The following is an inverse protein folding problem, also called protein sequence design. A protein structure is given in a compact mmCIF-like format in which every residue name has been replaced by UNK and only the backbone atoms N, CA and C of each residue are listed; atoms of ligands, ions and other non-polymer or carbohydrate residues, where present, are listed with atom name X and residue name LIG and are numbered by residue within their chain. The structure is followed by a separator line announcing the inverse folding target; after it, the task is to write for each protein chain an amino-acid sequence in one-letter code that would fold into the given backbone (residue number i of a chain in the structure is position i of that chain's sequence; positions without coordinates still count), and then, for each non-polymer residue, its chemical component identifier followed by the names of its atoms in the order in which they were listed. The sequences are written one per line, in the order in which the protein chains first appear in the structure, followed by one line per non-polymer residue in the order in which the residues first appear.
data_IF_972367628836
#
_entry.id   IF_972367628836
#
_cell.length_a   1.000
_cell.length_b   1.000
_cell.length_c   1.000
_cell.angle_alpha   90.00
_cell.angle_beta   90.00
_cell.angle_gamma   90.00
#
_symmetry.space_group_name_H-M   'P 1'
#
loop_
_entity.id
_entity.type
_entity.pdbx_description
1 polymer ?
#
# COMPACT_ATOMS: atom_id res chain seq x y z
N UNK A 1 -16.66 42.67 -52.54
CA UNK A 1 -15.85 41.64 -51.46
C UNK A 1 -16.09 41.04 -50.57
N UNK A 2 -17.25 41.72 -49.83
CA UNK A 2 -18.07 41.33 -48.58
C UNK A 2 -19.16 40.00 -48.62
N UNK A 3 -19.55 40.22 -49.91
CA UNK A 3 -20.40 38.96 -50.02
C UNK A 3 -19.60 37.65 -49.62
N UNK A 4 -18.61 37.28 -50.80
CA UNK A 4 -17.72 36.03 -51.22
C UNK A 4 -17.40 35.66 -49.66
N UNK A 5 -17.05 36.59 -48.79
CA UNK A 5 -16.30 36.11 -47.55
C UNK A 5 -17.75 35.38 -46.27
N UNK A 6 -18.48 35.81 -46.46
CA UNK A 6 -19.68 35.10 -45.55
C UNK A 6 -20.25 33.66 -46.20
N UNK A 7 -20.22 33.49 -47.35
CA UNK A 7 -20.33 32.26 -47.79
C UNK A 7 -19.65 31.05 -47.93
N UNK A 8 -17.81 31.71 -47.69
CA UNK A 8 -16.61 30.80 -47.66
C UNK A 8 -16.63 30.36 -45.42
N UNK A 9 -17.23 31.52 -44.50
CA UNK A 9 -17.12 31.41 -43.46
C UNK A 9 -18.32 30.48 -43.23
N UNK A 10 -19.22 30.32 -43.81
CA UNK A 10 -20.39 29.65 -43.56
C UNK A 10 -20.01 28.24 -43.82
N UNK A 11 -19.34 27.71 -45.03
CA UNK A 11 -19.28 26.78 -45.67
C UNK A 11 -18.10 25.66 -44.94
N UNK A 12 -16.93 26.96 -44.06
CA UNK A 12 -15.93 26.60 -43.05
C UNK A 12 -16.79 25.78 -41.73
N UNK A 13 -17.52 26.98 -41.37
CA UNK A 13 -18.64 26.22 -40.09
C UNK A 13 -19.33 24.96 -40.18
N UNK A 14 -19.90 24.70 -41.44
CA UNK A 14 -20.61 23.60 -41.56
C UNK A 14 -19.76 22.42 -41.09
N UNK A 15 -18.33 22.57 -41.78
CA UNK A 15 -17.44 21.63 -42.07
C UNK A 15 -16.63 21.03 -41.02
N UNK A 16 -16.92 21.96 -39.73
CA UNK A 16 -16.12 21.95 -38.36
C UNK A 16 -17.03 21.34 -37.45
N UNK A 17 -18.86 21.20 -37.83
CA UNK A 17 -19.66 20.31 -36.74
C UNK A 17 -19.77 18.86 -36.99
N UNK A 18 -20.08 18.23 -35.87
CA UNK A 18 -20.19 16.66 -36.36
C UNK A 18 -21.76 16.57 -36.96
N UNK A 19 -21.74 16.20 -38.09
CA UNK A 19 -22.98 15.41 -38.17
C UNK A 19 -23.43 14.11 -38.29
N UNK A 20 -24.26 14.05 -38.00
CA UNK A 20 -25.08 12.23 -37.52
C UNK A 20 -26.20 12.43 -38.74
N UNK A 21 -26.28 11.91 -39.64
CA UNK A 21 -27.33 11.39 -40.50
C UNK A 21 -28.13 10.40 -40.62
N UNK A 22 -29.51 9.40 -40.07
CA UNK A 22 -29.81 8.26 -40.23
C UNK A 22 -30.78 7.85 -41.07
N UNK A 23 -30.55 7.10 -42.37
CA UNK A 23 -30.76 6.59 -43.05
C UNK A 23 -31.55 5.31 -43.12
N UNK A 24 -32.35 4.77 -43.68
CA UNK A 24 -32.73 3.54 -43.62
C UNK A 24 -32.82 2.88 -45.45
N UNK A 25 -31.96 1.74 -45.36
CA UNK A 25 -31.87 1.46 -46.67
C UNK A 25 -32.65 0.60 -46.79
N UNK A 26 -33.12 -0.21 -45.72
CA UNK A 26 -33.79 -1.51 -46.14
C UNK A 26 -35.05 -1.47 -44.98
N UNK A 27 -36.32 -2.26 -44.85
CA UNK A 27 -36.97 -2.43 -43.68
C UNK A 27 -36.29 -3.00 -41.99
N UNK A 28 -34.94 -3.44 -42.53
CA UNK A 28 -33.81 -4.78 -41.60
C UNK A 28 -32.70 -3.85 -41.73
N UNK A 29 -32.50 -2.64 -41.77
CA UNK A 29 -31.08 -2.31 -42.33
C UNK A 29 -31.19 -0.43 -42.12
N UNK A 30 -30.52 -0.27 -40.82
CA UNK A 30 -30.10 0.98 -40.76
C UNK A 30 -28.78 1.58 -41.08
N UNK A 31 -28.27 2.23 -42.16
CA UNK A 31 -27.93 3.47 -42.24
C UNK A 31 -27.17 4.63 -41.56
N UNK A 32 -26.39 4.63 -40.67
CA UNK A 32 -25.64 5.65 -40.56
C UNK A 32 -24.66 6.22 -41.06
N UNK A 33 -24.66 7.84 -41.89
CA UNK A 33 -24.11 8.61 -41.76
C UNK A 33 -23.22 9.47 -41.20
N UNK A 34 -22.03 9.88 -41.07
CA UNK A 34 -21.02 10.42 -40.22
C UNK A 34 -20.38 11.32 -40.65
N UNK A 35 -20.25 12.32 -40.55
CA UNK A 35 -19.90 13.61 -41.25
C UNK A 35 -19.00 14.64 -40.57
N UNK A 36 -18.32 15.77 -40.82
CA UNK A 36 -17.68 16.73 -40.28
C UNK A 36 -16.51 16.26 -39.43
N UNK A 37 -16.12 17.13 -38.69
CA UNK A 37 -14.82 16.76 -37.75
C UNK A 37 -14.98 16.20 -36.48
N UNK A 38 -14.96 14.73 -36.10
CA UNK A 38 -15.48 14.00 -34.72
C UNK A 38 -14.09 14.49 -33.97
N UNK A 39 -13.82 15.74 -33.29
CA UNK A 39 -12.49 15.94 -32.63
C UNK A 39 -13.17 15.86 -31.16
N UNK A 40 -12.78 15.39 -29.81
CA UNK A 40 -12.93 15.64 -28.20
C UNK A 40 -13.77 17.15 -28.27
N UNK A 41 -12.92 17.99 -28.57
CA UNK A 41 -13.15 19.82 -28.27
C UNK A 41 -14.78 20.01 -29.45
N UNK A 42 -15.06 19.37 -30.24
CA UNK A 42 -16.25 19.37 -31.18
C UNK A 42 -17.40 19.17 -30.28
N UNK A 43 -18.82 19.95 -30.39
CA UNK A 43 -19.64 19.14 -29.85
C UNK A 43 -20.49 18.43 -30.12
N UNK A 44 -20.43 17.16 -29.89
CA UNK A 44 -20.82 15.62 -30.16
C UNK A 44 -22.70 15.54 -30.20
N UNK A 45 -23.22 14.92 -31.41
CA UNK A 45 -24.57 14.81 -30.65
C UNK A 45 -24.98 13.90 -29.82
N UNK A 46 -25.56 13.69 -29.37
CA UNK A 46 -26.36 12.64 -28.32
C UNK A 46 -26.63 11.46 -29.36
N UNK A 47 -26.20 10.46 -28.33
CA UNK A 47 -26.67 8.80 -28.69
C UNK A 47 -27.84 8.87 -28.75
N UNK A 48 -28.65 9.84 -27.80
CA UNK A 48 -30.15 9.91 -28.00
C UNK A 48 -31.15 9.67 -28.97
N UNK A 49 -30.94 10.22 -29.82
CA UNK A 49 -31.65 10.30 -31.27
C UNK A 49 -31.80 8.82 -32.03
N UNK A 50 -30.33 7.66 -32.08
CA UNK A 50 -29.87 7.02 -32.30
C UNK A 50 -31.12 6.01 -31.21
N UNK A 51 -30.39 6.11 -30.08
CA UNK A 51 -31.05 5.15 -29.45
C UNK A 51 -32.85 5.05 -29.48
N UNK A 52 -33.65 6.20 -29.51
CA UNK A 52 -34.59 6.40 -29.57
C UNK A 52 -35.09 5.54 -30.85
N UNK A 53 -34.52 5.78 -32.07
CA UNK A 53 -34.67 4.76 -33.20
C UNK A 53 -34.84 3.72 -33.41
N UNK A 54 -33.54 2.79 -32.59
CA UNK A 54 -33.62 1.42 -32.45
C UNK A 54 -34.43 0.95 -31.35
N UNK A 55 -34.80 1.54 -30.60
CA UNK A 55 -36.15 1.01 -29.68
C UNK A 55 -37.44 1.26 -30.25
N UNK A 56 -37.77 2.38 -30.79
CA UNK A 56 -38.93 2.41 -31.40
C UNK A 56 -38.92 1.32 -32.90
N UNK A 57 -38.02 0.83 -33.52
CA UNK A 57 -38.16 -0.17 -34.52
C UNK A 57 -37.63 -1.33 -34.53
N UNK A 58 -38.23 -2.46 -33.36
CA UNK A 58 -38.31 -3.69 -33.38
C UNK A 58 -37.67 -4.58 -34.46
N UNK A 59 -37.60 -3.83 -35.65
CA UNK A 59 -37.63 -4.88 -36.45
C UNK A 59 -35.97 -4.24 -37.21
N UNK A 60 -35.10 -3.69 -37.02
CA UNK A 60 -33.61 -3.32 -37.53
C UNK A 60 -32.78 -4.36 -36.76
N UNK A 61 -32.30 -5.42 -37.77
CA UNK A 61 -31.21 -6.33 -37.70
C UNK A 61 -30.05 -6.17 -38.13
N UNK A 62 -29.69 -5.02 -38.87
CA UNK A 62 -28.31 -4.82 -39.11
C UNK A 62 -28.30 -2.97 -39.10
N UNK A 63 -26.75 -2.91 -38.80
CA UNK A 63 -26.59 -1.44 -38.68
C UNK A 63 -25.41 -1.35 -39.42
N UNK A 64 -25.21 -0.44 -40.82
CA UNK A 64 -23.98 -0.03 -41.90
C UNK A 64 -23.45 1.15 -41.41
N UNK A 65 -22.23 1.48 -41.60
CA UNK A 65 -21.58 2.91 -41.53
C UNK A 65 -21.29 3.50 -42.48
N UNK A 66 -21.21 4.69 -42.93
CA UNK A 66 -20.73 5.66 -44.37
C UNK A 66 -19.83 6.58 -43.40
N UNK A 67 -18.75 6.38 -43.67
CA UNK A 67 -18.01 7.52 -42.82
C UNK A 67 -17.26 8.58 -44.13
N UNK A 68 -17.73 8.11 -45.34
CA UNK A 68 -17.01 9.39 -47.00
C UNK A 68 -17.12 10.62 -46.18
N UNK A 69 -17.73 11.62 -45.55
CA UNK A 69 -17.82 12.73 -44.94
C UNK A 69 -17.28 13.38 -43.89
N UNK A 70 -16.12 12.07 -42.84
CA UNK A 70 -15.68 12.45 -42.07
C UNK A 70 -14.38 13.26 -42.27
N UNK A 71 -13.97 14.27 -42.15
CA UNK A 71 -12.99 15.24 -42.66
C UNK A 71 -11.50 14.78 -41.36
N UNK A 72 -11.63 14.47 -40.32
CA UNK A 72 -10.80 14.44 -39.13
C UNK A 72 -11.39 13.75 -37.94
N UNK A 73 -10.47 12.73 -37.51
CA UNK A 73 -11.23 12.08 -36.24
C UNK A 73 -10.34 11.99 -35.15
N UNK A 74 -10.39 11.92 -34.16
CA UNK A 74 -9.62 11.67 -32.90
C UNK A 74 -10.63 10.19 -32.06
N UNK A 75 -10.07 10.25 -30.56
CA UNK A 75 -11.06 9.43 -29.66
C UNK A 75 -12.71 9.71 -29.75
N UNK A 76 -12.93 10.70 -30.10
CA UNK A 76 -14.54 11.39 -29.87
C UNK A 76 -15.09 10.22 -30.76
N UNK A 77 -14.88 10.48 -32.01
CA UNK A 77 -15.37 9.07 -32.66
C UNK A 77 -15.69 7.80 -31.83
N UNK A 78 -14.52 7.15 -30.97
CA UNK A 78 -14.30 5.82 -30.75
C UNK A 78 -15.21 5.87 -29.60
N UNK A 79 -15.32 6.81 -28.78
CA UNK A 79 -16.30 6.85 -27.76
C UNK A 79 -18.04 7.30 -28.37
N UNK A 80 -18.03 7.52 -29.31
CA UNK A 80 -19.02 7.41 -29.96
C UNK A 80 -20.03 6.21 -30.36
N UNK A 81 -18.96 5.67 -31.36
CA UNK A 81 -19.08 4.15 -31.54
C UNK A 81 -19.85 3.58 -30.53
N UNK A 82 -18.27 3.39 -29.64
CA UNK A 82 -18.43 2.26 -28.41
C UNK A 82 -20.14 2.17 -27.87
N UNK A 83 -20.45 3.62 -27.78
CA UNK A 83 -21.79 3.71 -27.10
C UNK A 83 -23.11 3.26 -28.62
N UNK A 84 -22.34 3.00 -29.13
CA UNK A 84 -23.72 1.94 -30.32
C UNK A 84 -23.47 1.00 -30.45
N UNK A 85 -22.19 0.49 -30.57
CA UNK A 85 -21.81 -0.69 -30.75
C UNK A 85 -22.60 -1.77 -29.52
N UNK A 86 -22.32 -1.08 -28.06
CA UNK A 86 -22.93 -2.28 -26.78
C UNK A 86 -24.06 -2.01 -26.76
N UNK A 87 -24.90 -1.21 -27.37
CA UNK A 87 -26.30 -0.86 -27.30
C UNK A 87 -26.79 -1.95 -28.64
N UNK A 88 -26.18 -2.25 -29.59
CA UNK A 88 -26.37 -3.02 -30.68
C UNK A 88 -26.02 -4.61 -30.28
N UNK A 89 -25.03 -4.66 -29.68
CA UNK A 89 -24.93 -6.08 -28.95
C UNK A 89 -26.36 -6.61 -28.02
N UNK A 90 -26.38 -5.57 -27.31
CA UNK A 90 -27.03 -5.81 -26.05
C UNK A 90 -28.86 -5.98 -26.99
N UNK A 91 -29.07 -5.82 -28.13
CA UNK A 91 -30.33 -5.76 -28.78
C UNK A 91 -30.02 -7.01 -29.92
N UNK A 92 -29.13 -7.64 -30.14
CA UNK A 92 -28.50 -9.01 -30.89
C UNK A 92 -28.17 -8.23 -32.02
N UNK A 93 -28.21 -6.90 -32.42
CA UNK A 93 -28.34 -6.31 -34.14
C UNK A 93 -27.10 -6.31 -34.78
N UNK A 94 -26.25 -7.00 -35.56
CA UNK A 94 -25.48 -6.87 -36.58
C UNK A 94 -25.03 -5.94 -37.34
N UNK A 95 -23.73 -5.59 -36.95
CA UNK A 95 -23.28 -4.39 -37.06
C UNK A 95 -22.12 -4.57 -38.01
N UNK A 96 -22.02 -4.01 -39.78
CA UNK A 96 -21.18 -4.16 -40.44
C UNK A 96 -20.26 -2.72 -39.67
N UNK A 97 -18.91 -3.23 -40.16
CA UNK A 97 -17.76 -2.21 -39.81
C UNK A 97 -17.31 -1.16 -41.21
N UNK A 98 -17.22 -2.00 -42.30
CA UNK A 98 -16.14 -2.20 -43.23
C UNK A 98 -16.43 -0.30 -43.38
N UNK A 99 -17.91 0.36 -43.59
CA UNK A 99 -17.65 1.28 -44.04
C UNK A 99 -17.03 2.75 -43.20
N UNK A 100 -16.06 2.15 -41.95
CA UNK A 100 -15.83 2.64 -40.57
C UNK A 100 -13.97 3.32 -41.21
N UNK A 101 -13.02 4.17 -40.97
CA UNK A 101 -12.15 4.41 -41.33
C UNK A 101 -11.22 2.89 -40.80
N UNK A 102 -10.25 2.53 -41.32
CA UNK A 102 -9.73 1.48 -40.90
C UNK A 102 -8.46 1.48 -39.66
N UNK A 103 -8.31 2.97 -39.08
CA UNK A 103 -7.35 3.08 -37.73
C UNK A 103 -8.73 2.75 -36.82
N UNK A 104 -9.89 2.98 -37.05
CA UNK A 104 -11.01 3.08 -36.21
C UNK A 104 -11.37 1.72 -35.71
N UNK A 105 -11.55 1.21 -37.04
CA UNK A 105 -12.03 -0.40 -37.23
C UNK A 105 -10.86 -1.42 -35.86
N UNK A 106 -9.64 -1.08 -36.19
CA UNK A 106 -8.64 -1.70 -35.31
C UNK A 106 -8.36 -1.24 -33.87
N UNK A 107 -8.58 0.10 -33.43
CA UNK A 107 -8.98 0.28 -32.15
C UNK A 107 -9.88 -0.09 -31.74
N UNK A 108 -11.07 -0.22 -32.37
CA UNK A 108 -12.21 -0.80 -32.08
C UNK A 108 -12.46 -2.54 -31.35
N UNK A 109 -11.17 -2.90 -32.10
CA UNK A 109 -11.17 -5.17 -32.03
C UNK A 109 -10.78 -4.95 -31.28
N UNK A 110 -9.26 -3.89 -30.94
CA UNK A 110 -8.65 -4.20 -29.76
C UNK A 110 -8.95 -3.50 -28.34
N UNK A 111 -10.30 -2.73 -27.91
CA UNK A 111 -11.11 -2.49 -27.19
C UNK A 111 -12.20 -3.61 -26.76
N UNK A 112 -12.31 -4.42 -27.98
CA UNK A 112 -13.70 -5.35 -28.13
C UNK A 112 -12.54 -6.81 -27.34
N UNK A 113 -11.49 -6.90 -27.82
CA UNK A 113 -10.28 -8.10 -26.96
C UNK A 113 -10.03 -7.50 -25.78
N UNK A 114 -10.10 -6.27 -24.98
CA UNK A 114 -9.99 -6.10 -23.66
C UNK A 114 -10.87 -6.04 -22.49
N UNK A 115 -12.47 -5.77 -23.51
CA UNK A 115 -13.91 -6.02 -22.89
C UNK A 115 -14.21 -7.53 -22.58
N UNK A 116 -13.77 -8.53 -23.37
CA UNK A 116 -13.87 -9.68 -23.18
C UNK A 116 -13.54 -9.90 -22.30
N UNK A 117 -12.43 -10.31 -21.72
CA UNK A 117 -11.27 -10.15 -20.50
C UNK A 117 -12.00 -10.12 -19.36
N UNK A 118 -12.84 -9.08 -19.46
CA UNK A 118 -13.45 -8.20 -18.16
C UNK A 118 -14.77 -8.86 -17.95
N UNK A 119 -15.81 -9.48 -18.99
CA UNK A 119 -16.66 -10.00 -19.41
C UNK A 119 -16.58 -11.25 -18.60
N UNK A 120 -16.03 -12.06 -18.77
CA UNK A 120 -15.77 -13.44 -18.56
C UNK A 120 -15.34 -13.02 -16.86
N UNK A 121 -15.11 -12.34 -16.52
CA UNK A 121 -14.82 -11.65 -14.77
C UNK A 121 -16.29 -11.50 -14.21
N UNK A 122 -17.12 -10.67 -14.65
CA UNK A 122 -18.16 -10.00 -14.38
C UNK A 122 -19.47 -11.47 -14.52
N UNK A 123 -19.02 -12.40 -15.65
CA UNK A 123 -20.24 -13.74 -15.62
C UNK A 123 -20.39 -14.57 -14.39
N UNK A 124 -18.93 -14.59 -13.49
CA UNK A 124 -18.73 -15.60 -12.40
C UNK A 124 -20.37 -15.83 -12.02
N UNK A 125 -20.83 -17.53 -11.99
CA UNK A 125 -21.64 -17.63 -11.45
C UNK A 125 -21.64 -17.78 -9.62
N UNK A 126 -22.37 -17.57 -9.01
CA UNK A 126 -22.26 -17.63 -7.66
C UNK A 126 -21.43 -18.88 -7.18
N UNK A 127 -20.05 -18.38 -7.42
CA UNK A 127 -18.92 -19.40 -6.67
C UNK A 127 -19.29 -19.93 -5.26
N UNK A 128 -19.21 -21.44 -5.60
CA UNK A 128 -19.34 -22.27 -4.51
C UNK A 128 -18.46 -21.82 -3.48
N UNK A 129 -19.29 -21.71 -1.93
CA UNK A 129 -18.12 -21.27 -0.85
C UNK A 129 -16.77 -22.37 -0.88
N UNK A 130 -16.97 -23.55 -1.16
CA UNK A 130 -15.51 -24.60 -1.40
C UNK A 130 -14.60 -24.16 -2.36
N UNK A 131 -15.14 -23.45 -3.64
CA UNK A 131 -14.65 -22.79 -4.60
C UNK A 131 -13.54 -21.29 -4.23
N UNK A 132 -14.51 -20.91 -3.50
CA UNK A 132 -13.87 -19.52 -2.55
C UNK A 132 -13.12 -19.91 -1.59
N UNK A 133 -13.00 -20.81 -0.79
CA UNK A 133 -12.40 -21.50 0.37
C UNK A 133 -11.10 -21.63 -0.48
N UNK A 134 -11.05 -22.83 -1.33
CA UNK A 134 -9.93 -23.04 -2.03
C UNK A 134 -9.03 -22.07 -2.58
N UNK A 135 -9.69 -21.02 -3.53
CA UNK A 135 -8.72 -20.01 -3.88
C UNK A 135 -8.32 -19.42 -2.92
N UNK A 136 -8.98 -19.10 -1.68
CA UNK A 136 -8.23 -18.17 -0.58
C UNK A 136 -7.17 -18.94 0.17
N UNK A 137 -7.88 -20.72 0.39
CA UNK A 137 -5.98 -21.22 0.88
C UNK A 137 -4.86 -21.55 -0.43
N UNK A 138 -5.57 -21.62 -1.47
CA UNK A 138 -4.17 -21.02 -2.68
C UNK A 138 -3.16 -19.94 -2.65
N UNK A 139 -4.06 -19.02 -2.51
CA UNK A 139 -3.90 -17.45 -2.66
C UNK A 139 -2.93 -17.65 -1.07
N UNK A 140 -3.23 -18.33 0.06
CA UNK A 140 -2.41 -18.01 1.79
C UNK A 140 -1.38 -18.66 1.23
N UNK A 141 -1.41 -19.99 0.37
CA UNK A 141 -0.14 -20.72 0.56
C UNK A 141 1.12 -20.08 -0.53
N UNK A 142 0.49 -19.57 -1.21
CA UNK A 142 1.13 -18.81 -2.66
C UNK A 142 2.17 -17.71 -1.85
N UNK A 143 1.24 -16.99 -1.10
CA UNK A 143 1.65 -15.69 -0.35
C UNK A 143 2.74 -16.11 0.70
N UNK A 144 2.60 -17.15 1.55
CA UNK A 144 3.72 -17.65 2.29
C UNK A 144 4.64 -18.39 1.73
N UNK A 145 4.73 -18.92 0.45
CA UNK A 145 6.00 -18.56 -0.19
C UNK A 145 6.67 -17.54 -0.80
N UNK A 146 5.78 -16.46 -1.10
CA UNK A 146 6.78 -15.79 -1.48
C UNK A 146 7.33 -14.36 -0.19
N UNK A 147 6.90 -14.75 1.16
CA UNK A 147 7.20 -14.19 2.32
C UNK A 147 8.65 -15.49 2.55
N UNK A 148 8.35 -16.64 2.86
CA UNK A 148 9.79 -17.34 2.88
C UNK A 148 10.40 -16.95 1.91
N UNK A 149 10.65 -17.03 0.75
CA UNK A 149 11.45 -16.52 -0.74
C UNK A 149 11.41 -15.36 -0.09
N UNK A 150 11.48 -14.38 0.32
CA UNK A 150 11.94 -12.90 0.60
C UNK A 150 12.82 -13.16 1.82
N UNK A 151 12.49 -13.84 2.90
CA UNK A 151 13.47 -13.96 4.09
C UNK A 151 14.62 -14.54 3.43
N UNK A 152 14.14 -15.61 2.96
CA UNK A 152 14.89 -16.69 2.38
C UNK A 152 16.34 -15.36 1.87
N UNK A 153 16.17 -14.38 0.80
CA UNK A 153 16.69 -13.64 -0.16
C UNK A 153 17.59 -12.64 1.01
N UNK A 154 16.72 -12.40 2.18
CA UNK A 154 17.33 -11.76 3.42
C UNK A 154 18.43 -12.26 3.89
N UNK A 155 18.04 -13.45 4.11
CA UNK A 155 19.05 -14.15 5.15
C UNK A 155 20.60 -14.16 4.44
N UNK A 156 20.64 -14.64 2.86
CA UNK A 156 21.80 -14.59 1.79
C UNK A 156 22.25 -13.20 1.63
N UNK A 157 21.66 -12.26 1.57
CA UNK A 157 21.94 -10.95 2.47
C UNK A 157 22.91 -10.77 3.12
N UNK A 158 22.33 -11.07 4.02
CA UNK A 158 22.93 -10.88 5.47
C UNK A 158 24.12 -11.94 5.50
N UNK A 159 24.24 -13.07 5.43
CA UNK A 159 25.16 -14.05 5.19
C UNK A 159 26.66 -13.46 4.06
N UNK A 160 25.91 -12.79 3.36
CA UNK A 160 27.08 -12.02 2.28
C UNK A 160 27.95 -10.74 2.89
N UNK A 161 26.93 -10.27 3.59
CA UNK A 161 27.83 -8.47 4.28
C UNK A 161 28.95 -9.67 5.44
N UNK A 162 28.43 -10.58 6.29
CA UNK A 162 29.62 -10.86 7.32
C UNK A 162 30.67 -11.61 6.80
N UNK A 163 30.20 -12.24 5.18
CA UNK A 163 31.52 -12.44 4.38
C UNK A 163 32.12 -11.50 3.67
N UNK A 164 31.66 -9.93 3.79
CA UNK A 164 32.52 -8.98 3.39
C UNK A 164 32.22 -8.81 1.85
N UNK A 165 31.31 -9.58 0.83
CA UNK A 165 31.21 -9.40 0.14
C UNK A 165 29.87 -8.64 -0.63
N UNK A 166 29.20 -8.09 0.13
CA UNK A 166 27.81 -7.33 0.13
C UNK A 166 27.78 -6.23 -0.91
N UNK A 167 27.21 -5.44 -1.24
CA UNK A 167 27.42 -4.34 -2.61
C UNK A 167 26.56 -3.61 -2.17
N UNK A 168 26.33 -2.27 -0.72
CA UNK A 168 26.10 -1.08 -0.63
C UNK A 168 26.31 0.12 -0.20
N UNK A 169 26.04 0.65 -0.36
CA UNK A 169 26.51 2.26 0.34
C UNK A 169 26.98 2.64 1.63
N UNK A 170 27.62 2.65 2.27
CA UNK A 170 27.81 3.27 3.52
C UNK A 170 27.12 4.39 3.82
N UNK A 171 27.02 5.00 3.37
CA UNK A 171 26.42 6.41 3.63
C UNK A 171 24.76 6.09 3.26
N UNK A 172 24.35 5.25 3.17
CA UNK A 172 23.08 4.84 2.84
C UNK A 172 22.79 4.62 4.34
N UNK A 173 23.38 3.50 4.84
CA UNK A 173 23.25 3.04 6.04
C UNK A 173 23.80 3.77 6.94
N UNK A 174 24.29 4.79 6.79
CA UNK A 174 24.25 5.88 7.86
C UNK A 174 23.15 6.77 8.38
N UNK A 175 22.31 7.16 7.17
CA UNK A 175 21.41 8.27 6.76
C UNK A 175 20.09 6.73 7.60
N UNK A 176 19.90 5.72 7.24
CA UNK A 176 18.74 5.16 7.77
C UNK A 176 19.19 5.07 9.06
N UNK A 177 20.44 4.87 10.00
CA UNK A 177 20.57 4.80 11.40
C UNK A 177 20.42 6.16 11.91
N UNK A 178 20.62 7.41 11.43
CA UNK A 178 19.79 8.86 11.69
C UNK A 178 18.48 8.81 11.36
N UNK A 179 17.96 8.65 10.44
CA UNK A 179 16.24 8.46 10.44
C UNK A 179 16.06 7.80 11.38
N UNK A 180 15.97 6.41 12.13
CA UNK A 180 15.64 5.54 12.88
C UNK A 180 16.15 5.67 14.08
N UNK A 181 17.39 6.22 14.42
CA UNK A 181 17.53 6.51 15.85
C UNK A 181 17.21 8.28 16.17
N UNK A 182 17.90 8.99 15.80
CA UNK A 182 18.24 10.44 16.30
C UNK A 182 16.57 11.17 15.94
N UNK A 183 16.04 10.78 14.48
CA UNK A 183 14.73 11.28 14.92
C UNK A 183 13.55 10.91 15.94
N UNK A 184 13.86 9.77 16.27
CA UNK A 184 12.97 8.75 16.64
C UNK A 184 13.07 9.21 18.27
N UNK A 185 13.76 9.88 18.36
CA UNK A 185 13.75 9.96 20.00
C UNK A 185 12.75 10.61 20.79
N UNK A 186 12.29 12.03 20.35
CA UNK A 186 11.26 12.91 20.85
C UNK A 186 10.18 12.00 21.08
N UNK A 187 9.43 11.21 20.17
CA UNK A 187 8.43 10.38 19.89
C UNK A 187 8.59 9.31 21.26
N UNK A 188 9.93 8.47 21.15
CA UNK A 188 10.11 7.82 22.01
C UNK A 188 10.28 8.51 23.57
N UNK A 189 11.08 8.95 23.47
CA UNK A 189 10.96 10.09 25.12
C UNK A 189 9.38 10.46 26.02
N UNK A 190 8.42 10.98 24.56
CA UNK A 190 6.90 11.03 24.91
C UNK A 190 6.24 10.13 25.65
N UNK A 191 6.13 9.00 24.66
CA UNK A 191 5.13 7.65 24.99
C UNK A 191 5.86 7.16 25.69
N UNK A 192 7.28 6.90 25.97
CA UNK A 192 7.64 6.32 27.23
C UNK A 192 7.45 6.86 28.68
N UNK A 193 7.84 8.16 28.42
CA UNK A 193 7.59 8.72 29.80
C UNK A 193 5.92 8.69 30.38
N UNK A 194 5.10 8.93 29.40
CA UNK A 194 4.09 8.07 29.98
C UNK A 194 3.18 7.64 29.83
N UNK A 195 3.87 6.13 29.46
CA UNK A 195 3.44 4.75 29.92
C UNK A 195 3.94 4.56 30.87
N UNK A 196 5.55 4.88 31.49
CA UNK A 196 5.93 4.43 32.98
C UNK A 196 4.98 5.58 34.09
N UNK A 197 4.44 6.27 33.61
CA UNK A 197 3.55 6.85 34.29
C UNK A 197 2.42 6.75 34.69
N UNK A 198 2.03 6.57 33.83
CA UNK A 198 0.43 5.37 33.58
C UNK A 198 0.99 4.05 34.70
N UNK A 199 1.86 3.35 34.17
CA UNK A 199 2.09 2.07 34.67
C UNK A 199 2.07 2.39 36.50
N UNK A 200 3.04 3.44 36.75
CA UNK A 200 3.32 3.73 37.82
C UNK A 200 2.41 4.63 38.70
N UNK A 201 0.87 5.18 38.04
CA UNK A 201 -0.18 5.56 39.16
C UNK A 201 -1.48 4.52 39.23
N UNK A 202 -1.41 3.72 37.99
CA UNK A 202 -2.43 2.48 38.01
C UNK A 202 -2.03 1.24 39.13
N UNK A 203 -0.52 1.41 39.47
CA UNK A 203 0.30 0.11 40.65
C UNK A 203 0.24 1.06 41.74
N UNK A 204 -0.04 2.39 42.11
CA UNK A 204 0.20 3.29 43.56
C UNK A 204 -1.28 3.07 43.69
N UNK A 205 -2.24 3.12 42.84
CA UNK A 205 -3.90 3.15 43.31
C UNK A 205 -4.21 1.74 43.49
N UNK A 206 -3.30 0.75 43.14
CA UNK A 206 -3.63 -0.73 44.12
C UNK A 206 -2.56 -0.93 45.02
N UNK A 207 -1.62 -0.30 45.16
CA UNK A 207 -0.70 -0.94 45.87
C UNK A 207 -0.53 -0.23 47.39
N UNK A 208 -1.72 1.49 47.25
CA UNK A 208 -2.09 2.21 48.22
C UNK A 208 -2.72 1.37 49.53
N UNK A 209 -3.79 0.59 48.37
CA UNK A 209 -5.14 0.11 49.86
C UNK A 209 -4.14 -1.34 50.73
N UNK A 210 -3.12 -1.13 49.94
CA UNK A 210 -2.31 -2.73 51.51
C UNK A 210 -1.09 -1.92 51.63
N UNK A 211 -1.25 -0.92 51.83
CA UNK A 211 0.02 0.22 52.27
C UNK A 211 1.45 -0.48 51.85
N UNK A 212 1.71 -1.55 50.75
CA UNK A 212 2.62 -1.42 49.99
C UNK A 212 3.45 -0.52 48.41
N UNK A 213 3.00 0.73 49.37
CA UNK A 213 3.45 1.75 47.39
C UNK A 213 4.95 1.87 47.17
N UNK A 214 5.66 1.32 48.22
CA UNK A 214 7.20 1.40 47.59
C UNK A 214 7.61 0.07 46.06
N UNK A 215 6.59 -0.83 46.69
CA UNK A 215 6.46 -2.17 45.26
C UNK A 215 6.09 -1.51 44.17
N UNK A 216 5.19 -0.32 43.77
CA UNK A 216 5.33 0.51 42.30
C UNK A 216 6.71 0.58 41.86
N UNK A 217 7.75 0.94 42.36
CA UNK A 217 9.63 0.85 41.95
C UNK A 217 9.62 -0.49 41.19
N UNK A 218 9.26 -1.78 41.46
CA UNK A 218 9.17 -2.85 41.41
C UNK A 218 8.68 -3.19 39.98
N UNK A 219 7.25 -2.60 40.06
CA UNK A 219 6.24 -3.27 39.37
C UNK A 219 6.67 -2.52 37.82
N UNK A 220 7.21 -1.04 38.33
CA UNK A 220 7.48 -0.09 36.89
C UNK A 220 8.74 -0.63 36.12
N UNK A 221 9.68 -0.82 37.85
CA UNK A 221 10.88 -0.96 37.07
C UNK A 221 11.31 -2.75 35.91
N UNK A 222 10.39 -3.26 36.67
CA UNK A 222 10.26 -5.22 35.36
C UNK A 222 9.59 -5.17 34.58
N UNK A 223 8.26 -4.10 34.86
CA UNK A 223 7.26 -4.03 33.39
C UNK A 223 7.92 -3.60 32.55
N UNK A 224 8.71 -2.30 32.41
CA UNK A 224 9.46 -1.99 31.43
C UNK A 224 10.64 -2.24 31.32
N UNK A 225 11.48 -3.03 31.97
CA UNK A 225 12.76 -2.92 31.13
C UNK A 225 12.77 -4.61 30.70
N UNK A 226 11.74 -4.92 30.81
CA UNK A 226 11.42 -6.80 30.54
C UNK A 226 10.35 -7.02 29.44
N UNK A 227 9.62 -6.14 28.96
CA UNK A 227 8.53 -6.35 28.08
C UNK A 227 8.73 -4.65 27.67
N UNK A 228 8.04 -3.71 28.49
CA UNK A 228 7.30 -2.82 27.83
C UNK A 228 7.94 -1.72 26.66
N UNK A 229 9.15 -1.56 27.54
CA UNK A 229 9.86 -0.18 26.47
C UNK A 229 10.41 -0.97 25.22
N UNK A 230 10.70 -2.44 25.19
CA UNK A 230 10.77 -3.20 24.16
C UNK A 230 9.83 -3.01 22.63
N UNK A 231 8.34 -3.21 23.54
CA UNK A 231 6.89 -3.98 22.73
C UNK A 231 6.34 -2.16 22.48
N UNK A 232 6.95 -0.77 23.13
CA UNK A 232 6.01 0.48 23.00
C UNK A 232 7.09 0.98 21.67
N UNK A 233 8.31 0.62 21.82
CA UNK A 233 9.79 1.40 21.02
C UNK A 233 9.07 0.39 19.56
N UNK A 234 9.07 -0.71 19.71
CA UNK A 234 9.04 -1.71 18.61
C UNK A 234 7.50 -1.00 17.51
N UNK A 235 6.63 -1.01 18.46
CA UNK A 235 5.02 0.03 17.72
C UNK A 235 5.09 1.25 17.04
N UNK A 236 6.27 2.11 18.17
CA UNK A 236 6.27 3.00 17.58
C UNK A 236 7.16 3.16 16.14
N UNK A 237 7.91 2.57 15.85
CA UNK A 237 9.03 2.06 15.07
C UNK A 237 8.40 1.28 13.73
N UNK A 238 7.63 0.60 14.09
CA UNK A 238 6.90 -0.50 13.05
C UNK A 238 5.85 0.63 12.63
N UNK A 239 4.92 2.00 13.30
CA UNK A 239 4.23 2.88 12.57
C UNK A 239 4.68 3.97 11.92
N UNK A 240 6.11 4.37 12.29
CA UNK A 240 7.00 5.23 11.54
C UNK A 240 8.12 4.91 10.67
N UNK A 241 8.98 4.10 11.22
CA UNK A 241 9.77 3.70 10.24
C UNK A 241 9.72 2.13 9.44
N UNK A 242 8.52 1.43 9.86
CA UNK A 242 8.45 0.69 8.85
C UNK A 242 7.51 0.87 7.70
N UNK A 243 6.36 1.95 8.09
CA UNK A 243 5.51 2.47 6.94
C UNK A 243 6.62 3.08 6.05
N UNK A 244 7.63 4.29 6.78
CA UNK A 244 8.64 5.03 5.73
C UNK A 244 9.57 4.20 4.62
N UNK A 245 9.49 3.16 5.38
CA UNK A 245 10.36 2.03 4.54
C UNK A 245 9.34 0.96 3.20
N UNK A 246 8.34 1.06 3.79
CA UNK A 246 7.19 0.57 2.61
C UNK A 246 6.79 1.78 1.49
N UNK A 247 6.39 2.98 1.76
CA UNK A 247 6.63 4.35 1.54
C UNK A 247 7.56 4.18 0.43
N UNK A 248 8.85 4.67 0.80
CA UNK A 248 10.19 4.76 0.04
C UNK A 248 9.80 3.71 -0.98
N UNK A 249 10.01 2.10 -0.63
CA UNK A 249 10.06 1.38 -1.24
C UNK A 249 9.08 1.42 -2.73
N UNK A 250 7.82 1.18 -2.07
CA UNK A 250 6.54 1.63 -2.63
C UNK A 250 6.62 2.41 -3.87
N UNK A 251 7.34 3.58 -3.76
CA UNK A 251 7.35 4.71 -4.24
C UNK A 251 8.62 4.31 -5.86
N UNK A 252 9.75 3.54 -5.05
CA UNK A 252 10.65 3.09 -6.10
C UNK A 252 10.09 1.83 -7.22
N UNK A 253 8.53 1.09 -6.51
CA UNK A 253 8.10 0.02 -7.00
C UNK A 253 7.66 0.86 -8.41
N UNK A 254 6.98 1.93 -8.10
CA UNK A 254 5.91 2.48 -8.95
C UNK A 254 6.70 2.85 -10.28
N UNK A 255 7.87 3.84 -9.72
CA UNK A 255 8.63 4.04 -10.82
C UNK A 255 9.47 3.00 -11.62
N UNK A 256 9.37 2.30 -11.20
CA UNK A 256 9.99 1.00 -11.74
C UNK A 256 11.96 1.20 -11.95
N UNK A 257 12.02 2.14 -10.21
CA UNK A 257 13.49 1.99 -10.25
C UNK A 257 14.02 0.59 -9.85
N UNK A 258 13.60 -0.43 -9.18
CA UNK A 258 13.78 -1.95 -8.35
C UNK A 258 14.12 -2.20 -9.72
N UNK A 259 13.11 -2.15 -10.62
CA UNK A 259 13.11 -3.01 -12.06
C UNK A 259 15.01 -2.33 -12.73
N UNK A 260 14.81 -1.53 -12.70
CA UNK A 260 16.37 -0.87 -13.42
C UNK A 260 17.32 -1.47 -12.68
N UNK A 261 17.26 -1.43 -11.35
CA UNK A 261 18.44 -2.13 -10.41
C UNK A 261 18.76 -3.62 -10.75
N UNK A 262 17.51 -4.55 -11.15
CA UNK A 262 17.05 -5.86 -11.48
C UNK A 262 18.17 -6.07 -13.04
N UNK A 263 18.12 -5.25 -13.80
CA UNK A 263 18.41 -4.84 -15.61
C UNK A 263 19.89 -4.54 -15.33
N UNK A 264 20.21 -3.93 -14.11
CA UNK A 264 21.96 -3.46 -13.98
C UNK A 264 22.36 -4.66 -13.10
N UNK A 265 21.74 -5.89 -12.92
CA UNK A 265 22.05 -6.86 -12.16
C UNK A 265 22.67 -6.56 -10.54
N UNK A 266 21.91 -5.25 -10.31
CA UNK A 266 22.24 -5.16 -8.90
C UNK A 266 21.22 -5.70 -8.28
N UNK A 267 21.25 -6.79 -6.95
CA UNK A 267 20.59 -6.97 -5.92
C UNK A 267 19.75 -6.17 -5.37
N UNK A 268 18.53 -5.98 -5.34
CA UNK A 268 17.68 -5.03 -4.49
C UNK A 268 17.79 -4.95 -3.32
N UNK A 269 18.08 -6.63 -3.13
CA UNK A 269 17.58 -7.19 -1.44
C UNK A 269 19.21 -6.52 -0.55
N UNK A 270 20.45 -6.34 -1.49
CA UNK A 270 21.80 -6.18 -1.12
C UNK A 270 21.72 -4.93 -1.01
N UNK A 271 21.31 -3.89 -1.75
CA UNK A 271 21.12 -2.26 -2.18
C UNK A 271 20.21 -1.55 -1.54
N UNK A 272 18.85 -2.46 -1.26
CA UNK A 272 18.10 -1.53 -1.04
C UNK A 272 17.40 -2.06 0.79
N UNK A 273 17.15 -3.26 0.95
CA UNK A 273 16.60 -3.75 1.69
C UNK A 273 18.14 -3.71 3.09
N UNK A 274 19.09 -4.55 2.81
CA UNK A 274 20.09 -5.01 3.95
C UNK A 274 20.72 -3.64 4.50
N UNK A 275 20.78 -2.18 4.26
CA UNK A 275 21.35 -0.94 4.70
C UNK A 275 19.97 -0.89 5.84
N UNK A 276 18.70 -0.75 5.43
CA UNK A 276 17.21 -0.66 6.50
C UNK A 276 17.48 -1.83 7.92
N UNK A 277 17.54 -3.11 7.45
CA UNK A 277 17.21 -4.24 8.30
C UNK A 277 18.99 -3.65 8.91
N UNK A 278 20.29 -3.69 8.82
CA UNK A 278 21.39 -3.31 9.42
C UNK A 278 20.84 -2.14 10.50
N UNK A 279 20.43 -1.11 9.57
CA UNK A 279 20.49 0.43 10.61
C UNK A 279 19.12 0.10 11.63
N UNK A 280 18.43 -0.09 11.24
CA UNK A 280 16.93 -0.53 12.35
C UNK A 280 17.31 -1.73 13.37
N UNK A 281 18.19 -2.71 13.23
CA UNK A 281 18.61 -3.80 13.98
C UNK A 281 19.20 -3.70 15.34
N UNK A 282 19.83 -2.55 14.57
CA UNK A 282 21.30 -1.86 15.62
C UNK A 282 20.71 -0.72 16.23
N UNK A 283 19.93 0.28 15.85
CA UNK A 283 19.06 1.14 16.52
C UNK A 283 18.07 0.73 17.64
N UNK A 284 17.60 -0.35 17.62
CA UNK A 284 15.91 -0.52 17.98
C UNK A 284 16.69 -1.12 19.48
N UNK A 285 17.76 -1.54 20.01
CA UNK A 285 18.22 -1.59 20.81
C UNK A 285 18.59 -0.52 22.23
N UNK A 286 19.33 0.51 21.33
CA UNK A 286 19.67 1.61 21.61
C UNK A 286 18.22 2.16 22.04
N UNK A 287 17.75 2.58 21.11
CA UNK A 287 16.23 2.87 21.60
C UNK A 287 15.10 2.51 23.29
N UNK A 288 15.16 0.97 22.73
CA UNK A 288 14.82 0.24 24.19
C UNK A 288 15.35 0.85 25.28
N UNK A 289 16.45 0.72 25.47
CA UNK A 289 17.58 1.35 26.58
C UNK A 289 17.26 2.82 27.24
N UNK A 290 16.67 3.47 26.19
CA UNK A 290 16.59 4.91 26.34
C UNK A 290 15.31 4.90 26.49
N UNK A 291 14.37 4.06 25.98
CA UNK A 291 12.97 4.25 26.61
C UNK A 291 12.51 3.86 27.78
N UNK A 292 13.22 2.54 28.15
CA UNK A 292 13.74 2.20 30.22
C UNK A 292 14.11 3.32 30.71
N UNK A 293 15.12 3.84 30.69
CA UNK A 293 15.05 5.19 31.13
C UNK A 293 14.14 6.49 30.87
N UNK A 294 13.37 6.53 30.10
CA UNK A 294 12.40 7.58 30.12
C UNK A 294 10.97 6.81 31.07
N UNK A 295 10.82 5.54 30.52
CA UNK A 295 9.69 4.72 31.69
C UNK A 295 10.00 5.13 32.94
N UNK A 296 11.29 4.34 33.31
CA UNK A 296 11.59 4.61 35.01
C UNK A 296 11.77 6.28 35.44
N UNK A 297 11.94 7.05 34.38
CA UNK A 297 11.65 9.05 35.27
C UNK A 297 10.36 8.91 34.80
N UNK A 298 9.57 8.37 34.21
CA UNK A 298 7.86 8.57 34.41
C UNK A 298 7.39 7.89 35.49
N UNK A 299 7.78 6.80 36.20
CA UNK A 299 8.08 6.47 37.33
C UNK A 299 8.07 6.83 38.93
N UNK A 300 9.08 7.74 38.20
CA UNK A 300 10.03 8.06 39.46
C UNK A 300 8.84 9.31 39.92
N UNK A 301 7.94 10.29 38.62
CA UNK A 301 7.74 11.51 39.09
C UNK A 301 6.01 11.33 39.84
N UNK A 302 5.65 9.66 39.65
CA UNK A 302 4.17 9.41 40.54
C UNK A 302 4.75 9.03 41.73
N UNK A 303 6.00 8.46 41.96
CA UNK A 303 6.86 7.72 42.95
C UNK A 303 6.62 8.98 43.71
N UNK A 304 7.52 10.18 43.39
CA UNK A 304 7.38 11.25 43.94
C UNK A 304 6.07 12.22 44.24
N UNK A 305 5.68 12.39 43.74
CA UNK A 305 4.92 13.23 43.51
C UNK A 305 3.19 13.07 43.79
N UNK A 306 3.15 11.80 44.26
CA UNK A 306 1.76 11.27 44.80
C UNK A 306 1.69 10.11 45.95
N UNK A 307 2.81 9.71 45.82
CA UNK A 307 3.21 8.30 46.79
C UNK A 307 4.23 9.22 48.02
N UNK A 308 4.68 10.62 47.94
CA UNK A 308 5.61 11.24 48.89
C UNK A 308 7.33 9.95 49.09
N UNK A 309 7.27 9.44 48.32
CA UNK A 309 8.42 8.38 48.50
C UNK A 309 9.79 9.14 48.25
N UNK A 310 10.77 8.81 48.83
CA UNK A 310 12.35 9.45 48.74
C UNK A 310 12.33 9.20 47.44
N UNK A 311 13.44 9.83 46.38
CA UNK A 311 13.89 9.83 44.99
C UNK A 311 14.92 8.51 44.91
N UNK A 312 15.53 8.61 46.47
CA UNK A 312 16.61 7.63 46.70
C UNK A 312 16.21 5.84 47.09
N UNK A 313 15.26 6.09 47.91
CA UNK A 313 14.13 5.08 48.11
C UNK A 313 13.83 4.38 46.96
N UNK A 314 13.37 5.22 45.94
CA UNK A 314 13.08 4.46 44.63
C UNK A 314 14.12 4.58 43.80
N UNK A 315 14.91 5.01 43.91
CA UNK A 315 16.13 4.21 43.06
C UNK A 315 16.63 3.02 43.57
N UNK A 316 16.83 2.79 45.29
CA UNK A 316 17.27 1.76 45.63
C UNK A 316 16.13 0.40 45.32
N UNK A 317 15.21 0.88 45.62
CA UNK A 317 14.17 -0.68 45.07
C UNK A 317 14.17 -0.56 44.09
N UNK A 318 14.05 0.29 42.64
CA UNK A 318 14.33 -0.35 41.31
C UNK A 318 15.43 -1.07 41.13
N UNK A 319 16.59 -0.61 41.71
CA UNK A 319 17.75 -1.59 41.58
C UNK A 319 17.55 -2.53 41.94
N UNK A 320 16.84 -2.88 43.00
CA UNK A 320 17.13 -4.31 44.06
C UNK A 320 15.95 -5.13 42.88
N UNK A 321 14.73 -4.56 42.44
CA UNK A 321 14.42 -5.23 41.46
C UNK A 321 14.85 -5.59 39.98
N UNK A 322 15.18 -5.18 39.22
CA UNK A 322 15.90 -5.11 38.32
C UNK A 322 17.12 -6.00 37.90
N UNK A 323 16.96 -7.31 37.40
CA UNK A 323 17.82 -8.13 37.39
C UNK A 323 18.70 -7.93 36.11
N UNK A 324 19.92 -7.86 35.93
CA UNK A 324 20.31 -8.15 34.70
C UNK A 324 19.89 -9.30 33.26
N UNK A 325 19.44 -10.25 33.75
CA UNK A 325 18.32 -11.00 33.02
C UNK A 325 17.42 -10.30 32.30
N UNK A 326 16.87 -9.82 33.08
CA UNK A 326 15.54 -8.49 32.99
C UNK A 326 15.84 -7.75 31.29
N UNK A 327 17.06 -6.85 31.65
CA UNK A 327 17.81 -6.56 30.69
C UNK A 327 17.87 -6.75 29.89
N UNK A 328 18.57 -7.84 29.66
CA UNK A 328 19.23 -8.51 28.21
C UNK A 328 17.85 -9.59 27.23
N UNK A 329 16.82 -9.47 28.39
CA UNK A 329 15.65 -10.41 27.62
C UNK A 329 14.86 -8.86 26.78
N UNK A 330 14.55 -7.81 27.52
CA UNK A 330 14.19 -6.47 26.72
C UNK A 330 15.12 -6.15 25.87
N UNK A 331 16.42 -6.52 25.81
CA UNK A 331 17.38 -6.06 24.39
C UNK A 331 16.92 -7.06 23.63
N UNK A 332 17.29 -8.37 23.56
CA UNK A 332 17.27 -9.80 23.07
C UNK A 332 16.16 -9.43 21.94
N UNK A 333 14.34 -8.84 22.70
CA UNK A 333 13.31 -8.75 22.14
C UNK A 333 13.39 -7.73 21.15
N UNK A 334 13.92 -6.31 21.33
CA UNK A 334 14.07 -5.10 20.65
C UNK A 334 14.45 -5.63 19.67
N UNK A 335 15.66 -6.40 19.67
CA UNK A 335 16.82 -6.48 18.20
C UNK A 335 15.81 -7.46 17.43
N UNK A 336 15.26 -8.14 17.89
CA UNK A 336 13.96 -9.23 17.78
C UNK A 336 13.79 -8.33 16.52
N UNK A 337 12.72 -7.63 17.59
CA UNK A 337 11.78 -6.53 16.41
C UNK A 337 12.27 -5.74 15.74
N UNK A 338 13.54 -5.10 15.87
CA UNK A 338 14.35 -3.98 14.85
C UNK A 338 14.01 -4.98 13.16
N UNK A 339 14.40 -6.85 13.36
CA UNK A 339 14.57 -7.27 12.08
C UNK A 339 13.23 -7.53 11.52
N UNK A 340 11.96 -7.63 12.48
CA UNK A 340 10.81 -7.91 11.87
C UNK A 340 10.25 -7.00 11.48
N UNK A 341 10.25 -4.96 11.78
CA UNK A 341 9.98 -4.06 11.44
C UNK A 341 11.09 -3.78 10.03
N UNK A 342 12.01 -3.96 9.78
CA UNK A 342 12.34 -3.65 8.64
C UNK A 342 11.98 -4.76 7.34
N UNK A 343 11.98 -6.38 7.90
CA UNK A 343 11.29 -7.20 6.66
C UNK A 343 9.76 -7.15 6.59
N UNK A 344 8.98 -6.74 7.63
CA UNK A 344 7.74 -6.18 7.52
C UNK A 344 7.95 -5.51 6.45
N UNK A 345 8.39 -3.69 6.45
CA UNK A 345 8.20 -2.75 5.92
C UNK A 345 8.79 -2.61 4.53
N UNK A 346 10.20 -3.52 4.13
CA UNK A 346 10.81 -4.00 2.80
C UNK A 346 9.83 -4.69 1.66
N UNK A 347 9.22 -5.42 2.91
CA UNK A 347 8.40 -7.07 1.70
C UNK A 347 7.28 -6.39 1.49
N UNK A 348 6.54 -5.72 2.46
CA UNK A 348 5.27 -4.30 1.92
C UNK A 348 5.41 -3.83 0.62
N UNK A 349 6.63 -3.05 0.71
CA UNK A 349 6.95 -2.10 -0.32
C UNK A 349 7.80 -2.33 -1.62
N UNK A 350 8.11 -3.75 -1.62
CA UNK A 350 8.58 -4.03 -2.87
C UNK A 350 7.60 -5.21 -3.31
N UNK A 351 6.31 -5.30 -2.62
CA UNK A 351 5.34 -5.91 -3.16
C UNK A 351 3.68 -4.84 -3.56
N UNK A 352 4.59 -3.99 -3.66
CA UNK A 352 3.72 -2.84 -3.55
C UNK A 352 3.25 -2.78 -5.30
N UNK A 353 1.60 -2.81 -5.59
CA UNK A 353 1.26 -2.06 -7.07
C UNK A 353 1.62 -1.30 -7.59
N UNK A 354 1.10 -1.05 -8.62
CA UNK A 354 1.86 0.17 -9.75
C UNK A 354 1.36 1.16 -9.89
N UNK A 355 0.20 1.64 -8.91
CA UNK A 355 -0.03 2.80 -8.44
C UNK A 355 0.42 3.72 -7.27
N UNK A 356 -0.20 5.13 -7.28
CA UNK A 356 -0.11 5.88 -6.28
C UNK A 356 -0.70 5.32 -4.77
N UNK A 357 -1.90 4.72 -5.12
CA UNK A 357 -2.80 4.26 -4.05
C UNK A 357 -1.93 3.52 -3.40
N UNK A 358 -1.78 2.66 -4.31
CA UNK A 358 -0.86 1.33 -3.97
C UNK A 358 0.24 1.23 -2.66
N UNK A 359 0.93 2.79 -2.64
CA UNK A 359 1.98 2.77 -1.58
C UNK A 359 1.28 3.27 -0.44
N UNK A 360 -0.04 3.74 -0.34
CA UNK A 360 -0.25 3.99 1.07
C UNK A 360 -1.25 2.63 1.54
N UNK A 361 -1.33 1.60 0.53
CA UNK A 361 -2.03 0.45 1.07
C UNK A 361 -0.71 -0.18 1.47
N UNK A 362 0.33 -0.20 1.30
CA UNK A 362 1.41 -1.17 1.31
C UNK A 362 2.07 -0.55 2.15
N UNK A 363 2.29 1.22 3.23
CA UNK A 363 2.42 1.40 4.42
C UNK A 363 1.61 1.17 5.19
N UNK A 364 0.26 1.14 5.02
CA UNK A 364 -0.36 0.58 6.46
C UNK A 364 -0.43 -0.71 6.01
N UNK A 365 -0.23 -1.61 5.48
CA UNK A 365 -0.22 -3.07 5.83
C UNK A 365 1.27 -3.55 6.39
N UNK A 366 1.96 -2.97 5.83
CA UNK A 366 3.49 -3.08 6.52
C UNK A 366 3.32 -2.68 7.85
N UNK A 367 3.15 -1.59 8.81
CA UNK A 367 2.39 -1.05 9.96
C UNK A 367 1.86 -2.57 10.73
N UNK A 368 0.62 -2.94 9.99
CA UNK A 368 -0.10 -4.03 10.74
C UNK A 368 0.45 -5.40 10.57
N UNK A 369 1.27 -5.58 9.59
CA UNK A 369 2.44 -6.75 9.48
C UNK A 369 3.40 -6.52 10.48
N UNK A 370 4.19 -5.66 10.48
CA UNK A 370 4.82 -5.24 12.00
C UNK A 370 4.62 -5.38 13.26
N UNK A 371 3.28 -4.76 13.40
CA UNK A 371 2.73 -4.74 14.83
C UNK A 371 2.28 -6.50 15.45
N UNK A 372 1.97 -7.04 14.64
CA UNK A 372 1.24 -8.60 14.41
C UNK A 372 2.64 -9.38 14.97
N UNK A 373 3.28 -8.99 13.95
CA UNK A 373 4.64 -10.01 14.26
C UNK A 373 5.15 -9.46 15.56
N UNK A 374 5.14 -8.14 15.92
CA UNK A 374 6.00 -7.72 17.35
C UNK A 374 4.96 -8.82 18.08
N UNK A 375 3.70 -8.61 18.67
CA UNK A 375 2.67 -8.90 19.51
C UNK A 375 3.68 -10.69 19.32
N UNK A 376 3.28 -11.64 18.35
CA UNK A 376 3.36 -12.77 18.36
C UNK A 376 4.98 -12.91 18.85
N UNK A 377 5.81 -12.57 18.61
CA UNK A 377 7.11 -12.72 18.74
C UNK A 377 7.51 -12.32 20.97
N UNK A 378 6.92 -11.62 21.06
CA UNK A 378 6.85 -11.13 22.65
C UNK A 378 6.23 -11.95 23.25
N UNK A 379 4.81 -12.85 22.75
CA UNK A 379 4.08 -14.07 23.24
C UNK A 379 5.23 -15.22 23.36
N UNK A 380 5.63 -15.44 21.83
CA UNK A 380 6.58 -16.76 21.91
C UNK A 380 7.83 -16.02 23.09
N UNK A 381 8.45 -15.07 22.85
CA UNK A 381 9.65 -15.10 23.87
C UNK A 381 9.54 -15.17 25.28
N UNK A 382 8.13 -14.13 25.70
CA UNK A 382 7.76 -14.47 27.31
C UNK A 382 7.17 -16.27 27.54
N UNK A 383 6.75 -16.65 26.87
CA UNK A 383 6.55 -18.03 26.89
C UNK A 383 8.20 -19.01 27.41
N UNK A 384 8.84 -18.64 26.42
CA UNK A 384 10.27 -19.64 26.41
C UNK A 384 11.64 -18.97 27.69
N UNK A 385 11.37 -17.76 27.87
CA UNK A 385 11.85 -16.92 29.14
C UNK A 385 10.92 -17.39 30.39
N UNK A 386 9.82 -18.09 30.53
CA UNK A 386 9.09 -18.29 31.84
C UNK A 386 10.03 -19.66 31.65
N UNK A 387 9.34 -20.63 30.71
CA UNK A 387 9.46 -22.26 30.90
C UNK A 387 11.49 -22.13 30.96
N UNK A 388 12.00 -21.35 30.83
CA UNK A 388 13.41 -21.67 31.42
C UNK A 388 13.71 -21.14 32.42
N UNK A 389 13.14 -20.68 33.46
CA UNK A 389 13.17 -19.98 35.07
C UNK A 389 14.04 -18.56 34.93
N UNK A 390 14.00 -17.77 33.97
CA UNK A 390 14.60 -16.41 34.08
C UNK A 390 13.72 -15.38 34.04
#
# INVERSE_FOLDING_TARGET
MKQNDAIVNDARKTSEQCTVALDQLDFKTLLIKLGGSWILKNKRPSNHTIREKLTAQAEIRHIVFDTTAIVQWDSGLLTFLSGILDQSFQQGITVDRTGLPEGAQKLLELAKAGSEKKEDQKGARPTSFLFRLGLTTVNLFRSAGDVLAFIGEAFTALFNFFRGKARFRRCDMIRVIQDCGVEALPIVSLISLLVGLILAFVGAVQLMMFGAQIYVANLVGIAMVRVMAAVMTGIIMAGRTGAAFAAQLGTMQVNEEIDAFKTMGISPMEFLVLPRMLGLTLMMPLLCLYADLMGLLGGLIVAVGMLDLNIMEYYHQTRSAVGLSDLLIGLIQSTVFGILIALAGCLRGIQCGRSASAVGDAATSAVVTGIVSIIVATAIITVITHVMGI
#
